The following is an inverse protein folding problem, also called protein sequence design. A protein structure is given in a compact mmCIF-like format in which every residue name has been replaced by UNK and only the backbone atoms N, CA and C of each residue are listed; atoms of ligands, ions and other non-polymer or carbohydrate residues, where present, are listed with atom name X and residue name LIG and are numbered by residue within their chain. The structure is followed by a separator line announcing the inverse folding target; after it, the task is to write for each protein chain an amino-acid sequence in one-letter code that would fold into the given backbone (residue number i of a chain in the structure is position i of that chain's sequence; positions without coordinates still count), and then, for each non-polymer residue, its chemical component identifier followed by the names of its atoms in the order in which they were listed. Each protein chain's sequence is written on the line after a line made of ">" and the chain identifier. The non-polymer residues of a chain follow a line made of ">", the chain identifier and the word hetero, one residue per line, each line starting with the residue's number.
data_IF_822690900701
#
_entry.id   IF_822690900701
#
_cell.length_a   1.000
_cell.length_b   1.000
_cell.length_c   1.000
_cell.angle_alpha   90.00
_cell.angle_beta   90.00
_cell.angle_gamma   90.00
#
_symmetry.space_group_name_H-M   'P 1'
#
loop_
_entity.id
_entity.type
_entity.pdbx_description
1 polymer ?
#
# COMPACT_ATOMS: atom_id res chain seq x y z
N UNK A 1 27.01 -7.05 8.52
CA UNK A 1 28.14 -6.47 7.17
C UNK A 1 27.41 -6.88 5.87
N UNK A 2 27.85 -7.91 5.45
CA UNK A 2 27.30 -8.23 3.95
C UNK A 2 25.86 -8.66 3.53
N UNK A 3 25.02 -8.99 4.10
CA UNK A 3 23.47 -8.70 4.36
C UNK A 3 22.99 -7.86 4.25
N UNK A 4 23.61 -7.00 4.78
CA UNK A 4 22.57 -5.46 4.75
C UNK A 4 23.01 -4.83 2.97
N UNK A 5 24.17 -4.88 3.02
CA UNK A 5 24.90 -4.49 1.78
C UNK A 5 24.26 -5.25 0.54
N UNK A 6 23.91 -6.32 0.28
CA UNK A 6 22.95 -7.39 -0.81
C UNK A 6 21.71 -7.00 -0.62
N UNK A 7 21.02 -6.54 0.76
CA UNK A 7 19.48 -6.45 0.09
C UNK A 7 19.26 -4.71 0.64
N UNK A 8 20.20 -3.85 0.23
CA UNK A 8 19.94 -2.73 0.57
C UNK A 8 19.32 -2.16 -1.15
N UNK A 9 20.04 -2.81 -2.24
CA UNK A 9 19.53 -2.45 -3.62
C UNK A 9 18.35 -2.92 -3.81
N UNK A 10 17.44 -4.06 -2.69
CA UNK A 10 16.57 -4.74 -3.01
C UNK A 10 15.07 -4.13 -2.62
N UNK A 11 15.84 -3.63 -1.21
CA UNK A 11 14.87 -2.65 -0.40
C UNK A 11 14.35 -1.07 -1.07
N UNK A 12 15.85 -1.14 -1.57
CA UNK A 12 16.16 0.33 -2.35
C UNK A 12 15.09 0.69 -3.59
N UNK A 13 15.71 -0.26 -3.83
CA UNK A 13 14.26 -0.35 -5.49
C UNK A 13 12.97 -0.71 -5.41
N UNK A 14 12.54 -1.30 -4.00
CA UNK A 14 11.50 -1.46 -3.84
C UNK A 14 10.78 0.04 -3.69
N UNK A 15 11.49 0.43 -2.31
CA UNK A 15 11.17 1.85 -2.34
C UNK A 15 10.73 2.75 -3.37
N UNK A 16 12.25 2.78 -4.11
CA UNK A 16 11.68 3.54 -5.66
C UNK A 16 10.20 3.12 -6.15
N UNK A 17 9.66 2.06 -6.27
CA UNK A 17 8.30 1.44 -7.28
C UNK A 17 7.41 2.00 -6.44
N UNK A 18 7.44 1.82 -5.67
CA UNK A 18 6.35 1.70 -4.36
C UNK A 18 6.16 3.63 -4.57
N UNK A 19 7.05 4.94 -4.37
CA UNK A 19 6.98 5.75 -4.70
C UNK A 19 6.56 6.58 -6.10
N UNK A 20 7.17 5.66 -7.24
CA UNK A 20 6.68 6.07 -8.31
C UNK A 20 5.32 5.32 -8.47
N UNK A 21 4.60 4.64 -8.20
CA UNK A 21 3.19 3.96 -7.44
C UNK A 21 2.38 5.31 -7.16
N UNK A 22 2.83 5.88 -6.20
CA UNK A 22 1.95 6.41 -5.44
C UNK A 22 1.93 7.57 -6.59
N UNK A 23 2.57 8.29 -6.97
CA UNK A 23 3.03 9.33 -7.81
C UNK A 23 1.95 9.15 -9.01
N UNK A 24 1.75 7.91 -10.13
CA UNK A 24 1.32 7.73 -11.08
C UNK A 24 -0.01 7.55 -10.49
N UNK A 25 -0.99 6.90 -9.37
CA UNK A 25 -2.18 6.72 -8.59
C UNK A 25 -2.76 8.24 -8.16
N UNK A 26 -1.83 9.04 -7.74
CA UNK A 26 -1.87 10.66 -7.22
C UNK A 26 -2.05 11.10 -9.20
N UNK A 27 -1.69 11.25 -10.40
CA UNK A 27 -1.52 11.64 -11.50
C UNK A 27 -3.22 11.44 -11.74
N UNK A 28 -4.19 10.37 -11.34
CA UNK A 28 -4.98 9.86 -11.71
C UNK A 28 -6.34 10.20 -10.83
N UNK A 29 -6.00 10.92 -9.60
CA UNK A 29 -6.84 11.08 -8.45
C UNK A 29 -7.50 10.13 -8.10
N UNK A 30 -6.73 9.03 -7.82
CA UNK A 30 -7.06 7.80 -6.62
C UNK A 30 -6.38 8.08 -5.42
N UNK A 31 -7.48 7.91 -4.40
CA UNK A 31 -7.47 7.98 -3.42
C UNK A 31 -6.33 7.06 -2.66
N UNK A 32 -5.73 7.80 -1.97
CA UNK A 32 -4.29 7.10 -1.39
C UNK A 32 -4.38 7.49 -0.02
N UNK A 33 -4.73 6.57 1.02
CA UNK A 33 -4.41 6.63 2.49
C UNK A 33 -2.95 6.81 3.11
N UNK A 34 -2.26 5.77 2.65
CA UNK A 34 -0.86 5.79 2.51
C UNK A 34 -0.34 4.27 2.32
N UNK A 35 1.25 4.37 2.36
CA UNK A 35 2.18 3.16 2.37
C UNK A 35 2.17 2.17 3.67
N UNK A 36 2.47 0.64 3.59
CA UNK A 36 2.24 -0.02 4.43
C UNK A 36 3.71 -1.33 3.78
N UNK A 37 4.47 -1.45 4.52
CA UNK A 37 5.75 -1.94 3.80
C UNK A 37 5.88 -2.02 2.28
N UNK A 38 5.12 -2.89 1.64
CA UNK A 38 5.37 -3.45 0.06
C UNK A 38 3.69 -3.51 -0.20
N UNK A 39 2.90 -2.50 0.21
CA UNK A 39 1.54 -2.57 0.30
C UNK A 39 0.91 -0.83 0.23
N UNK A 40 0.19 -0.64 -0.17
CA UNK A 40 -0.65 0.77 -0.49
C UNK A 40 -1.77 0.37 -0.54
N UNK A 41 -2.19 0.99 0.40
CA UNK A 41 -4.02 1.03 1.01
C UNK A 41 -4.56 2.48 0.04
N UNK A 42 -5.30 2.28 -0.27
CA UNK A 42 -6.34 2.84 -0.81
C UNK A 42 -8.14 2.76 -0.11
N UNK A 43 -8.95 3.80 -0.67
CA UNK A 43 -10.08 3.87 -0.13
C UNK A 43 -11.03 4.13 -1.22
N UNK A 44 -12.06 4.17 -1.79
CA UNK A 44 -12.94 4.39 -2.62
C UNK A 44 -14.50 3.96 -1.92
N UNK A 45 -15.65 4.73 -2.45
CA UNK A 45 -16.87 4.11 -2.25
C UNK A 45 -16.96 2.88 -2.90
N UNK A 46 -18.23 2.03 -2.17
CA UNK A 46 -18.57 0.30 -2.70
C UNK A 46 -18.59 0.37 -3.99
N UNK A 47 -19.14 1.05 -4.47
CA UNK A 47 -20.16 1.17 -5.91
C UNK A 47 -18.58 1.30 -6.45
N UNK A 48 -17.50 1.34 -6.46
CA UNK A 48 -16.12 2.22 -7.54
C UNK A 48 -14.93 0.69 -6.72
N UNK A 49 -14.89 0.06 -6.06
CA UNK A 49 -14.58 -0.61 -5.42
C UNK A 49 -13.63 -1.17 -6.26
N UNK A 50 -14.14 -2.03 -7.05
CA UNK A 50 -13.49 -2.70 -8.55
C UNK A 50 -13.14 -2.33 -9.51
N UNK A 51 -13.28 -1.23 -10.01
CA UNK A 51 -12.49 -0.74 -10.73
C UNK A 51 -11.34 -0.02 -10.42
N UNK A 52 -11.36 0.51 -9.20
CA UNK A 52 -10.47 1.20 -8.32
C UNK A 52 -9.37 -0.14 -7.74
N UNK A 53 -9.92 -1.23 -8.09
CA UNK A 53 -8.86 -2.83 -7.89
C UNK A 53 -8.25 -2.86 -8.63
N UNK A 54 -8.72 -2.68 -9.75
CA UNK A 54 -8.12 -2.95 -10.99
C UNK A 54 -6.81 -1.80 -11.61
N UNK A 55 -7.77 -0.76 -11.96
CA UNK A 55 -6.97 0.41 -11.62
C UNK A 55 -5.56 0.51 -11.16
N UNK A 56 -5.73 0.24 -9.76
CA UNK A 56 -4.44 0.06 -8.70
C UNK A 56 -3.56 -1.16 -9.43
N UNK A 57 -3.87 -1.84 -9.33
CA UNK A 57 -3.28 -3.30 -9.77
C UNK A 57 -2.42 -3.09 -11.01
N UNK A 58 -3.50 -1.87 -12.18
CA UNK A 58 -2.49 -1.94 -13.31
C UNK A 58 -1.71 -1.30 -13.28
N UNK A 59 -1.62 0.06 -12.32
CA UNK A 59 -0.62 1.21 -11.65
C UNK A 59 0.47 0.42 -11.47
N UNK A 60 0.38 -0.51 -10.31
CA UNK A 60 1.34 -1.21 -9.58
C UNK A 60 1.87 -1.58 -11.00
N UNK A 61 1.65 -3.12 -12.22
CA UNK A 61 1.93 -3.80 -12.75
C UNK A 61 3.08 -2.65 -13.80
N UNK A 62 2.67 -1.60 -14.25
CA UNK A 62 2.89 -0.65 -14.95
C UNK A 62 4.37 -0.16 -14.19
N UNK A 63 4.24 0.56 -13.26
CA UNK A 63 5.07 0.86 -12.41
C UNK A 63 6.70 -0.37 -12.21
N UNK A 64 5.89 -1.45 -11.68
CA UNK A 64 7.23 -2.29 -11.59
C UNK A 64 8.07 -2.60 -12.45
N UNK A 65 7.28 -2.57 -13.94
CA UNK A 65 7.47 -2.94 -15.36
C UNK A 65 8.45 -2.05 -15.58
N UNK A 66 8.95 -0.73 -15.14
CA UNK A 66 9.67 0.57 -16.02
C UNK A 66 10.79 0.42 -14.89
N UNK A 67 10.91 -0.02 -14.03
CA UNK A 67 12.06 -0.12 -13.49
C UNK A 67 12.38 -1.52 -13.39
N UNK A 68 11.96 -2.54 -14.03
CA UNK A 68 12.47 -4.27 -14.26
C UNK A 68 12.43 -5.11 -15.57
N UNK A 69 12.65 -3.97 -16.37
CA UNK A 69 13.31 -4.24 -17.50
C UNK A 69 11.72 -4.80 -18.28
N UNK A 70 10.57 -4.50 -17.73
CA UNK A 70 9.47 -4.70 -18.49
C UNK A 70 8.84 -5.99 -17.56
N UNK A 71 9.35 -6.46 -16.65
CA UNK A 71 8.95 -7.54 -15.45
C UNK A 71 8.55 -6.71 -14.61
N UNK A 72 6.56 -7.40 -14.50
CA UNK A 72 5.98 -7.00 -13.60
C UNK A 72 6.00 -7.74 -12.19
N UNK A 73 5.58 -6.76 -11.35
CA UNK A 73 5.44 -7.70 -9.70
C UNK A 73 4.51 -8.46 -9.76
N UNK A 74 3.88 -9.67 -9.14
CA UNK A 74 3.11 -10.13 -8.92
C UNK A 74 1.72 -9.01 -7.42
N UNK A 75 0.84 -8.92 -8.23
CA UNK A 75 -0.23 -7.79 -6.78
C UNK A 75 -1.28 -8.75 -6.46
N UNK A 76 -1.28 -8.41 -5.38
CA UNK A 76 -2.49 -9.37 -4.57
C UNK A 76 -3.38 -8.39 -3.61
N UNK A 77 -4.68 -7.71 -4.95
CA UNK A 77 -5.66 -6.89 -3.91
C UNK A 77 -6.28 -7.97 -2.42
N UNK A 78 -6.56 -6.90 -2.10
CA UNK A 78 -7.37 -7.27 -0.39
C UNK A 78 -8.47 -6.39 -0.40
N UNK A 79 -9.57 -6.81 -0.22
CA UNK A 79 -10.68 -5.53 -0.15
C UNK A 79 -11.36 -5.75 0.46
N UNK A 80 -11.67 -5.07 1.92
CA UNK A 80 -12.70 -5.02 3.32
C UNK A 80 -13.40 -3.70 2.92
N UNK A 81 -14.98 -4.21 3.80
CA UNK A 81 -15.95 -2.88 3.60
C UNK A 81 -15.77 -2.58 4.93
N UNK A 82 -15.93 -1.19 5.04
CA UNK A 82 -16.11 -0.52 6.49
C UNK A 82 -14.85 -0.28 7.10
N UNK A 83 -14.49 -0.21 8.40
CA UNK A 83 -13.26 -0.07 9.09
C UNK A 83 -12.24 -1.28 9.12
N UNK A 84 -11.18 -0.92 8.70
CA UNK A 84 -10.23 -2.29 8.86
C UNK A 84 -9.94 -2.40 10.26
N UNK A 85 -10.42 -3.81 10.45
CA UNK A 85 -9.74 -4.01 12.04
C UNK A 85 -8.66 -5.36 11.71
N UNK A 86 -7.15 -5.37 12.11
CA UNK A 86 -6.09 -6.54 11.79
C UNK A 86 -6.51 -7.30 13.56
N UNK A 87 -6.55 -8.72 13.33
CA UNK A 87 -7.12 -9.28 14.39
C UNK A 87 -6.00 -9.37 15.23
N UNK A 88 -4.77 -9.25 15.38
CA UNK A 88 -3.21 -8.90 15.90
C UNK A 88 -3.52 -7.23 16.60
N UNK A 89 -4.00 -6.70 15.80
CA UNK A 89 -3.61 -5.30 16.22
C UNK A 89 -4.87 -5.16 17.03
N UNK A 90 -6.12 -5.61 17.43
CA UNK A 90 -7.21 -5.03 17.78
C UNK A 90 -7.15 -4.67 19.70
N UNK A 91 -6.17 -5.59 19.92
CA UNK A 91 -6.02 -5.33 21.31
C UNK A 91 -5.19 -3.95 21.60
N UNK A 92 -3.96 -3.62 20.53
CA UNK A 92 -3.37 -2.49 20.87
C UNK A 92 -4.54 -1.40 20.60
N UNK A 93 -5.13 -1.55 19.80
CA UNK A 93 -6.12 -0.48 19.14
C UNK A 93 -6.86 0.10 19.74
N UNK A 94 -7.85 -0.97 20.34
CA UNK A 94 -8.47 -0.57 21.80
C UNK A 94 -7.54 0.13 23.26
N UNK A 95 -7.04 -0.49 23.72
CA UNK A 95 -5.90 0.21 24.56
C UNK A 95 -5.26 1.66 24.45
N UNK A 96 -4.84 1.94 23.09
CA UNK A 96 -5.01 3.66 22.70
C UNK A 96 -5.85 4.08 22.51
N UNK A 97 -6.94 3.63 22.06
CA UNK A 97 -8.33 4.45 21.84
C UNK A 97 -8.78 4.75 23.01
N UNK A 98 -8.83 3.96 24.30
CA UNK A 98 -9.62 4.15 25.55
C UNK A 98 -8.34 5.65 26.09
N UNK A 99 -6.72 5.05 25.87
CA UNK A 99 -5.87 6.47 26.34
C UNK A 99 -5.99 7.94 26.09
N UNK A 100 -6.75 7.74 24.67
CA UNK A 100 -6.81 9.16 23.76
C UNK A 100 -7.86 9.52 24.52
N UNK A 101 -9.52 8.76 24.91
CA UNK A 101 -10.03 9.18 25.43
C UNK A 101 -10.22 9.77 26.23
N UNK A 102 -9.33 9.17 27.27
CA UNK A 102 -9.19 9.66 28.65
C UNK A 102 -8.38 11.15 28.44
N UNK A 103 -7.88 11.68 27.73
CA UNK A 103 -6.87 12.69 27.53
C UNK A 103 -7.47 13.95 26.09
N UNK A 104 -8.57 13.47 25.57
CA UNK A 104 -8.77 14.54 25.03
C UNK A 104 -10.21 15.05 25.98
#
# INVERSE_FOLDING_TARGET
>A
EQRTIRNFPIQGLGGCILRATVLAAAKENLSIIGTHHDSIVTESPLSKIDDQVKRMSQIMWETSAKFLNGKEIRVKPTVYEGRFEDADGAEDWQRISKLLKKYS
#
